data_IF_985931150733
#
_entry.id   IF_985931150733
#
_cell.length_a   1.000
_cell.length_b   1.000
_cell.length_c   1.000
_cell.angle_alpha   90.00
_cell.angle_beta   90.00
_cell.angle_gamma   90.00
#
_symmetry.space_group_name_H-M   'P 1'
#
loop_
_entity.id
_entity.type
_entity.pdbx_description
1 polymer ?
#
# COMPACT_ATOMS: atom_id res chain seq x y z
N UNK A 1 10.83 -5.17 4.95
CA UNK A 1 9.70 -5.57 5.52
C UNK A 1 8.63 -4.06 5.93
N UNK A 2 7.28 -4.44 5.34
CA UNK A 2 6.20 -5.72 5.44
C UNK A 2 7.25 -5.88 3.47
N UNK A 3 6.56 -7.42 2.95
CA UNK A 3 6.38 -7.72 1.89
C UNK A 3 4.96 -8.17 1.35
N UNK A 4 5.09 -7.57 -0.10
CA UNK A 4 3.89 -7.12 -0.78
C UNK A 4 3.59 -6.34 -1.61
N UNK A 5 2.18 -6.33 -2.28
CA UNK A 5 1.98 -5.02 -3.39
C UNK A 5 0.91 -4.20 -2.48
N UNK A 6 1.04 -2.80 -2.65
CA UNK A 6 0.38 -2.20 -1.63
C UNK A 6 0.54 -0.57 -2.80
N UNK A 7 -0.52 0.19 -2.41
CA UNK A 7 -0.53 1.40 -3.08
C UNK A 7 0.25 2.16 -2.24
N UNK A 8 0.82 3.16 -3.06
CA UNK A 8 1.64 4.49 -2.53
C UNK A 8 1.19 4.98 -1.02
N UNK A 9 2.48 4.79 0.05
CA UNK A 9 2.15 5.32 1.46
C UNK A 9 3.37 5.44 2.56
N UNK A 10 3.03 6.47 2.76
CA UNK A 10 4.38 6.76 3.99
C UNK A 10 3.48 7.50 5.12
N UNK A 11 4.73 7.86 5.69
CA UNK A 11 4.42 8.32 7.34
C UNK A 11 4.09 9.90 7.07
N UNK A 12 3.46 10.83 8.29
CA UNK A 12 2.93 11.97 7.84
C UNK A 12 4.09 13.33 8.18
N UNK A 13 5.35 12.70 9.16
CA UNK A 13 6.01 13.41 9.51
C UNK A 13 6.17 14.60 9.45
N UNK A 14 6.84 15.79 8.41
CA UNK A 14 7.07 16.75 8.29
C UNK A 14 6.77 17.49 7.05
N UNK A 15 5.52 16.33 6.29
CA UNK A 15 5.11 16.24 5.10
C UNK A 15 4.02 17.68 5.47
N UNK A 16 3.48 18.40 6.57
CA UNK A 16 2.21 19.19 6.77
C UNK A 16 1.03 18.78 7.31
N UNK A 17 0.68 17.03 6.63
CA UNK A 17 -0.47 16.44 7.07
C UNK A 17 -1.07 15.63 5.85
N UNK A 18 -1.74 14.79 6.51
CA UNK A 18 -2.23 12.92 6.19
C UNK A 18 -2.69 13.28 4.43
N UNK A 19 -3.09 14.76 4.07
CA UNK A 19 -3.55 14.62 3.13
C UNK A 19 -2.21 14.86 1.61
N UNK A 20 -1.41 16.05 2.17
CA UNK A 20 -0.53 16.43 1.63
C UNK A 20 0.47 15.59 1.09
N UNK A 21 0.76 14.54 2.48
CA UNK A 21 1.54 13.46 3.15
C UNK A 21 1.42 12.25 1.60
N UNK A 22 0.11 12.24 1.34
CA UNK A 22 -0.41 11.24 0.21
C UNK A 22 -0.28 11.59 -1.14
N UNK A 23 0.10 13.02 -1.22
CA UNK A 23 0.54 13.45 -2.43
C UNK A 23 1.79 12.92 -3.09
N UNK A 24 2.58 13.59 -2.03
CA UNK A 24 3.93 13.63 -1.72
C UNK A 24 4.35 11.81 -1.69
N UNK A 25 4.14 11.38 -1.21
CA UNK A 25 4.24 9.49 -1.86
C UNK A 25 3.53 9.18 -2.72
N UNK A 26 2.51 9.48 -3.97
CA UNK A 26 2.15 9.30 -4.86
C UNK A 26 3.54 9.69 -6.03
N UNK A 27 3.61 10.67 -5.71
CA UNK A 27 4.68 11.75 -6.62
C UNK A 27 6.13 10.87 -6.34
N UNK A 28 7.09 10.84 -4.84
CA UNK A 28 7.55 10.28 -4.24
C UNK A 28 8.12 8.99 -4.95
N UNK A 29 7.24 7.52 -4.46
CA UNK A 29 7.22 6.38 -4.90
C UNK A 29 7.13 5.64 -6.03
N UNK A 30 5.95 6.30 -6.74
CA UNK A 30 5.15 6.47 -8.10
C UNK A 30 5.48 7.12 -9.37
N UNK A 31 5.79 8.41 -9.25
CA UNK A 31 6.05 9.17 -10.28
C UNK A 31 5.00 10.34 -11.10
N UNK A 32 3.92 9.82 -10.28
CA UNK A 32 2.42 10.32 -10.87
C UNK A 32 2.18 11.23 -10.20
N UNK A 33 1.30 12.46 -10.63
CA UNK A 33 0.82 13.79 -10.44
C UNK A 33 -0.74 13.87 -10.19
N UNK A 34 -0.87 13.83 -8.46
CA UNK A 34 -2.09 13.67 -7.61
C UNK A 34 -2.93 15.11 -8.47
N UNK A 35 -4.42 14.76 -8.96
CA UNK A 35 -5.02 16.16 -9.80
C UNK A 35 -5.89 16.08 -8.27
N UNK A 36 -6.64 15.22 -8.26
CA UNK A 36 -7.42 15.08 -6.94
C UNK A 36 -7.63 13.87 -6.41
N UNK A 37 -7.98 14.07 -4.72
CA UNK A 37 -7.59 13.52 -3.87
C UNK A 37 -8.81 13.74 -2.97
N UNK A 38 -9.70 12.41 -1.94
CA UNK A 38 -10.73 12.47 -1.55
C UNK A 38 -10.32 11.50 -0.10
N UNK A 39 -10.51 11.73 0.88
CA UNK A 39 -10.24 11.00 2.04
C UNK A 39 -11.16 9.73 1.72
N UNK A 40 -11.32 8.38 2.08
CA UNK A 40 -12.41 7.24 1.94
C UNK A 40 -12.39 6.54 3.34
N UNK A 41 -11.48 6.41 3.89
CA UNK A 41 -11.87 5.89 5.68
C UNK A 41 -10.27 6.33 6.42
N UNK A 42 -10.48 6.13 7.49
CA UNK A 42 -9.36 6.08 8.46
C UNK A 42 -9.35 4.94 10.10
N UNK A 43 -7.98 4.74 10.05
CA UNK A 43 -8.28 3.65 11.26
C UNK A 43 -6.59 3.21 12.12
N UNK A 44 -7.01 2.67 13.05
CA UNK A 44 -5.79 2.16 13.87
C UNK A 44 -5.71 0.61 12.61
N UNK A 45 -4.83 0.16 12.47
CA UNK A 45 -4.17 -1.22 12.27
C UNK A 45 -2.74 -1.46 12.80
N UNK A 46 -2.73 -2.81 13.55
CA UNK A 46 -1.71 -3.33 14.46
C UNK A 46 -0.46 -3.52 13.64
N UNK A 47 0.08 -2.99 12.42
CA UNK A 47 0.79 -3.50 11.94
C UNK A 47 2.21 -2.92 12.54
N UNK A 48 3.30 -3.31 12.59
CA UNK A 48 4.83 -2.95 13.17
C UNK A 48 5.34 -2.12 12.09
N UNK A 49 5.71 -0.94 12.55
CA UNK A 49 7.02 0.09 12.48
C UNK A 49 8.31 -0.49 12.95
N UNK A 50 8.95 0.17 11.29
CA UNK A 50 10.52 0.00 12.04
C UNK A 50 10.90 1.34 13.11
N UNK A 51 10.15 1.66 13.11
CA UNK A 51 10.91 2.96 14.41
C UNK A 51 10.03 2.36 15.67
N UNK A 52 11.48 2.65 16.46
CA UNK A 52 11.07 2.22 17.80
C UNK A 52 9.86 2.61 18.79
N UNK A 53 8.96 1.64 19.34
CA UNK A 53 7.53 0.78 20.11
C UNK A 53 6.98 1.45 18.99
N UNK A 54 6.81 1.23 17.82
CA UNK A 54 6.17 1.31 16.61
C UNK A 54 4.97 0.05 16.54
N UNK A 55 4.19 -0.17 17.30
CA UNK A 55 3.25 -1.17 17.36
C UNK A 55 2.29 -1.55 16.35
N UNK A 56 1.49 0.02 16.05
CA UNK A 56 0.84 0.22 15.07
C UNK A 56 0.67 1.92 14.49
N UNK A 57 -0.27 1.91 13.35
CA UNK A 57 -0.12 2.98 12.73
C UNK A 57 -1.92 3.33 12.88
N UNK A 58 -1.84 4.62 12.74
CA UNK A 58 -3.30 4.95 12.59
C UNK A 58 -2.97 5.64 11.34
N UNK A 59 -3.94 4.79 9.89
CA UNK A 59 -4.18 5.35 8.21
C UNK A 59 -4.97 6.19 8.01
N UNK A 60 -4.59 7.02 7.34
CA UNK A 60 -6.05 8.00 6.66
C UNK A 60 -5.70 7.77 5.10
N UNK A 61 -7.15 6.64 4.27
CA UNK A 61 -6.91 6.12 3.15
C UNK A 61 -7.46 7.03 2.35
N UNK A 62 -6.60 7.66 1.19
CA UNK A 62 -7.75 8.29 0.12
C UNK A 62 -7.71 7.48 -1.28
N UNK A 63 -8.34 7.94 -2.09
CA UNK A 63 -8.94 7.64 -3.56
C UNK A 63 -8.22 9.22 -4.29
N UNK A 64 -7.32 8.70 -4.94
CA UNK A 64 -6.49 9.56 -5.85
C UNK A 64 -6.42 9.36 -7.46
N UNK A 65 -6.89 10.41 -7.82
CA UNK A 65 -6.51 10.87 -9.24
C UNK A 65 -5.75 11.34 -9.41
N UNK A 66 -4.92 10.81 -10.51
CA UNK A 66 -3.40 11.08 -11.00
C UNK A 66 -3.07 11.05 -12.37
N UNK A 67 -2.51 12.19 -12.97
CA UNK A 67 -2.00 11.94 -14.42
C UNK A 67 -0.57 11.52 -14.25
N UNK A 68 0.14 11.55 -15.65
CA UNK A 68 1.62 11.32 -16.23
C UNK A 68 1.96 10.31 -16.56
N UNK A 69 2.91 9.26 -16.19
CA UNK A 69 3.84 8.48 -16.97
C UNK A 69 4.38 7.73 -15.67
N UNK A 70 3.97 6.52 -15.18
CA UNK A 70 4.84 5.60 -14.27
C UNK A 70 6.01 5.68 -14.12
N UNK A 71 6.41 6.46 -12.97
CA UNK A 71 8.09 6.30 -12.93
C UNK A 71 8.74 5.75 -11.56
N UNK A 72 8.74 4.78 -10.85
CA UNK A 72 9.07 4.24 -10.16
C UNK A 72 10.44 4.65 -9.41
N UNK A 73 10.50 5.20 -7.94
CA UNK A 73 11.86 5.79 -7.35
C UNK A 73 12.45 4.52 -7.16
N UNK A 74 13.80 4.22 -7.97
CA UNK A 74 14.92 3.00 -7.57
C UNK A 74 14.86 2.58 -6.08
N UNK A 75 15.16 4.26 -5.55
CA UNK A 75 15.37 3.49 -3.93
C UNK A 75 14.43 3.26 -3.44
N UNK A 76 13.01 2.95 -3.08
CA UNK A 76 11.78 3.11 -2.61
C UNK A 76 11.01 1.92 -3.07
N UNK A 77 10.93 1.50 -3.90
CA UNK A 77 10.03 0.52 -4.52
C UNK A 77 11.06 -0.13 -5.73
N UNK A 78 10.51 -1.45 -5.27
CA UNK A 78 11.05 -2.63 -6.00
C UNK A 78 10.76 -2.99 -7.12
N UNK A 79 9.54 -2.41 -7.45
CA UNK A 79 8.58 -2.02 -8.54
C UNK A 79 7.54 -1.76 -8.19
N UNK A 80 6.80 -1.10 -9.47
CA UNK A 80 5.11 -0.34 -9.36
C UNK A 80 5.14 -1.04 -10.69
N UNK A 81 3.61 -0.86 -10.73
CA UNK A 81 2.27 -1.08 -11.63
C UNK A 81 1.00 -0.50 -11.78
N UNK A 82 0.59 -0.67 -13.02
CA UNK A 82 -0.93 -0.32 -13.06
C UNK A 82 -2.12 -1.27 -12.97
N UNK A 83 -2.79 -2.31 -11.85
CA UNK A 83 -3.16 -3.10 -11.89
C UNK A 83 -4.39 -2.78 -11.77
N UNK A 84 -5.40 -3.61 -13.03
CA UNK A 84 -7.05 -4.34 -13.00
C UNK A 84 -7.51 -4.74 -11.50
N UNK A 85 -8.67 -4.55 -11.77
CA UNK A 85 -9.67 -5.17 -10.30
C UNK A 85 -8.97 -6.89 -9.99
N UNK A 86 -9.10 -7.65 -11.48
CA UNK A 86 -8.59 -8.84 -11.75
C UNK A 86 -7.26 -9.45 -11.00
N UNK A 87 -6.26 -8.70 -11.41
CA UNK A 87 -5.05 -8.42 -11.04
C UNK A 87 -4.76 -8.41 -9.36
N UNK A 88 -5.60 -7.38 -9.44
CA UNK A 88 -5.68 -6.91 -7.56
C UNK A 88 -6.30 -8.06 -6.94
N UNK A 89 -7.59 -8.91 -7.31
CA UNK A 89 -8.36 -10.15 -6.77
C UNK A 89 -7.26 -11.26 -7.16
N UNK A 90 -6.47 -11.61 -8.27
CA UNK A 90 -5.38 -12.80 -7.96
C UNK A 90 -4.26 -12.34 -6.99
N UNK A 91 -3.46 -11.23 -6.60
CA UNK A 91 -2.71 -11.03 -5.89
C UNK A 91 -3.74 -11.21 -4.02
N UNK A 92 -4.72 -11.16 -4.01
CA UNK A 92 -5.13 -11.00 -2.86
C UNK A 92 -6.02 -12.71 -2.52
N UNK A 93 -6.05 -13.41 -3.19
CA UNK A 93 -5.94 -14.64 -3.53
C UNK A 93 -4.90 -15.17 -3.07
N UNK A 94 -3.83 -14.66 -3.30
CA UNK A 94 -2.56 -15.29 -2.94
C UNK A 94 -1.98 -15.29 -1.36
N UNK A 95 -2.56 -13.92 -1.36
CA UNK A 95 -2.78 -13.36 0.30
C UNK A 95 -3.02 -13.97 1.67
N UNK A 96 -4.57 -14.39 0.75
CA UNK A 96 -5.31 -15.49 1.64
C UNK A 96 -4.99 -16.71 1.69
N UNK A 97 -4.24 -17.15 0.64
CA UNK A 97 -3.53 -19.00 0.76
C UNK A 97 -2.25 -18.44 1.49
N UNK A 98 -1.97 -17.52 1.69
CA UNK A 98 -0.36 -17.56 2.48
C UNK A 98 -0.89 -17.01 3.58
N UNK A 99 -2.00 -16.19 4.31
CA UNK A 99 -2.65 -15.91 5.98
C UNK A 99 -3.33 -17.61 5.93
N UNK A 100 -3.41 -18.12 5.51
CA UNK A 100 -3.73 -19.65 5.83
C UNK A 100 -2.81 -21.06 5.87
N UNK A 101 -1.65 -20.38 5.74
CA UNK A 101 -0.30 -21.31 5.67
C UNK A 101 0.13 -22.23 4.44
N UNK A 102 -0.92 -21.79 3.48
CA UNK A 102 -0.97 -22.70 2.47
C UNK A 102 0.50 -22.47 1.51
N UNK A 103 1.57 -21.39 1.84
CA UNK A 103 2.55 -20.76 1.24
C UNK A 103 3.26 -20.37 2.60
N UNK A 104 4.82 -20.74 2.21
CA UNK A 104 5.73 -20.79 3.22
C UNK A 104 5.91 -19.36 2.88
N UNK A 105 6.99 -18.98 4.18
CA UNK A 105 7.25 -17.48 4.41
C UNK A 105 8.92 -17.36 3.33
N UNK A 106 9.07 -17.74 2.56
CA UNK A 106 10.25 -18.44 1.68
C UNK A 106 9.26 -17.85 0.41
N UNK A 107 8.33 -18.75 0.30
CA UNK A 107 7.79 -18.54 -1.21
C UNK A 107 7.11 -17.12 -1.20
N UNK A 108 6.39 -16.68 0.10
CA UNK A 108 6.00 -15.72 -0.10
C UNK A 108 7.04 -13.90 -0.02
N UNK A 109 8.28 -14.08 0.72
CA UNK A 109 9.40 -13.13 0.17
C UNK A 109 9.27 -13.25 -0.90
N UNK A 110 9.76 -14.31 -2.07
CA UNK A 110 10.27 -14.45 -3.29
C UNK A 110 8.87 -13.88 -4.62
N UNK A 111 7.43 -13.93 -3.86
CA UNK A 111 6.23 -14.17 -5.05
C UNK A 111 5.52 -13.22 -3.83
N UNK A 112 5.01 -12.03 -3.44
CA UNK A 112 4.03 -12.28 -2.83
C UNK A 112 2.98 -11.40 -3.40
N UNK A 113 2.04 -11.48 -2.61
CA UNK A 113 0.63 -11.03 -3.06
C UNK A 113 0.49 -9.84 -2.68
N UNK A 114 -0.93 -8.95 -2.30
CA UNK A 114 -1.22 -7.79 -1.51
C UNK A 114 -0.59 -8.00 -0.17
N UNK A 115 -0.01 -6.77 0.33
CA UNK A 115 0.54 -6.62 1.65
C UNK A 115 -0.79 -6.72 2.69
N UNK A 116 -0.12 -7.82 3.56
CA UNK A 116 -1.49 -8.25 4.46
C UNK A 116 -2.42 -7.14 5.34
N UNK A 117 -1.75 -5.97 5.52
CA UNK A 117 -2.43 -4.80 6.23
C UNK A 117 -3.35 -3.99 4.94
N UNK A 118 -2.50 -4.21 3.82
CA UNK A 118 -3.32 -4.16 2.97
C UNK A 118 -4.67 -4.43 2.41
N UNK A 119 -4.35 -5.97 1.95
CA UNK A 119 -5.33 -6.97 1.96
C UNK A 119 -6.52 -6.54 3.08
N UNK A 120 -6.46 -6.23 4.31
CA UNK A 120 -7.60 -6.05 5.31
C UNK A 120 -7.92 -4.92 4.61
N UNK A 121 -7.22 -3.37 4.16
CA UNK A 121 -8.05 -2.27 3.60
C UNK A 121 -8.66 -2.74 2.89
N UNK A 122 -8.85 -3.56 1.50
CA UNK A 122 -9.10 -3.45 -0.09
C UNK A 122 -10.63 -4.53 0.96
N UNK A 123 -10.54 -5.24 1.90
CA UNK A 123 -12.03 -6.33 2.14
C UNK A 123 -12.77 -5.11 2.91
N UNK A 124 -12.25 -4.01 3.58
CA UNK A 124 -13.00 -2.93 4.00
C UNK A 124 -13.52 -1.81 3.50
N UNK A 125 -13.01 -1.77 2.33
CA UNK A 125 -13.17 -0.58 1.05
C UNK A 125 -14.24 -1.91 -0.21
N UNK A 126 -14.58 -2.52 -0.11
CA UNK A 126 -15.32 -3.69 -0.64
C UNK A 126 -14.63 -3.66 -1.93
N UNK A 127 -13.33 -3.42 -2.34
CA UNK A 127 -12.09 -3.47 -3.31
C UNK A 127 -12.40 -5.26 -3.85
N UNK A 128 -12.42 -5.87 -2.72
CA UNK A 128 -12.29 -7.10 -2.74
C UNK A 128 -13.19 -7.77 -2.19
#
# INVERSE_FOLDING_TARGET
FPFGFAPPAGHVDDKGGFEEAAREEVQEEVGLSPINIKLVTEGRKDNRCRRKGGDYHYWKIYKVEAEGKLKPSEDETKQAGLYTKDQIKNLSERTARYLDGEISEEDWQNSPGIETVWYEWFKELEII
#
